data_IF_535353437030
#
_entry.id   IF_535353437030
#
_cell.length_a   1.000
_cell.length_b   1.000
_cell.length_c   1.000
_cell.angle_alpha   90.00
_cell.angle_beta   90.00
_cell.angle_gamma   90.00
#
_symmetry.space_group_name_H-M   'P 1'
#
loop_
_entity.id
_entity.type
_entity.pdbx_description
1 polymer ?
#
# COMPACT_ATOMS: atom_id res chain seq x y z
N UNK A 1 -11.50 31.99 -16.62
CA UNK A 1 -12.29 30.32 -16.97
C UNK A 1 -10.90 29.66 -16.83
N UNK A 2 -11.61 28.69 -15.42
CA UNK A 2 -10.82 27.82 -14.83
C UNK A 2 -11.33 26.55 -15.80
N UNK A 3 -10.82 25.72 -16.53
CA UNK A 3 -10.85 24.45 -16.93
C UNK A 3 -9.63 23.47 -17.23
N UNK A 4 -9.37 22.35 -16.86
CA UNK A 4 -8.51 21.03 -17.35
C UNK A 4 -7.41 21.08 -17.00
N UNK A 5 -7.40 20.50 -15.74
CA UNK A 5 -6.48 20.30 -15.14
C UNK A 5 -6.27 18.53 -14.94
N UNK A 6 -6.34 18.03 -15.99
CA UNK A 6 -6.56 16.31 -15.65
C UNK A 6 -4.89 15.64 -15.80
N UNK A 7 -4.74 14.85 -15.00
CA UNK A 7 -3.54 13.98 -14.72
C UNK A 7 -3.63 13.09 -16.19
N UNK A 8 -2.62 13.62 -17.02
CA UNK A 8 -2.58 12.69 -18.21
C UNK A 8 -0.73 11.98 -18.00
N UNK A 9 -0.83 10.91 -17.25
CA UNK A 9 0.73 10.61 -16.80
C UNK A 9 0.84 9.18 -16.97
N UNK A 10 1.79 8.77 -17.85
CA UNK A 10 2.89 8.46 -17.94
C UNK A 10 3.48 7.71 -16.10
N UNK A 11 2.75 6.93 -15.55
CA UNK A 11 3.39 6.42 -14.57
C UNK A 11 4.48 5.83 -14.97
N UNK A 12 5.77 6.04 -14.36
CA UNK A 12 7.36 5.48 -13.96
C UNK A 12 6.96 4.54 -12.76
N UNK A 13 7.14 3.27 -12.84
CA UNK A 13 7.54 2.24 -11.52
C UNK A 13 9.16 2.97 -11.37
N UNK A 14 9.26 3.11 -10.18
CA UNK A 14 10.82 3.17 -9.50
C UNK A 14 11.99 2.27 -10.82
N UNK A 15 13.03 2.87 -10.48
CA UNK A 15 14.01 2.40 -11.48
C UNK A 15 14.42 1.55 -11.23
N UNK A 16 13.67 0.18 -10.43
CA UNK A 16 13.83 -1.10 -10.49
C UNK A 16 13.10 -2.70 -10.85
N UNK A 17 12.25 -1.99 -11.75
CA UNK A 17 10.68 -3.13 -11.73
C UNK A 17 10.51 -3.17 -12.84
N UNK A 18 11.78 -3.03 -13.99
CA UNK A 18 12.25 -3.52 -15.67
C UNK A 18 12.34 -4.90 -15.75
N UNK A 19 11.22 -5.95 -15.30
CA UNK A 19 10.98 -7.24 -15.46
C UNK A 19 9.87 -8.02 -15.55
N UNK A 20 8.74 -7.78 -15.48
CA UNK A 20 7.68 -8.33 -15.50
C UNK A 20 6.65 -7.90 -16.86
N UNK A 21 5.53 -8.86 -16.96
CA UNK A 21 4.45 -8.75 -18.41
C UNK A 21 3.85 -7.62 -17.25
N UNK A 22 3.91 -6.54 -17.91
CA UNK A 22 2.42 -5.62 -17.31
C UNK A 22 0.94 -6.64 -17.24
N UNK A 23 0.46 -6.83 -16.59
CA UNK A 23 -0.93 -7.27 -16.68
C UNK A 23 -1.65 -6.47 -16.62
N UNK A 24 -2.57 -5.92 -18.08
CA UNK A 24 -3.23 -4.67 -17.73
C UNK A 24 -4.03 -4.89 -17.41
N UNK A 25 -4.55 -5.51 -15.97
CA UNK A 25 -5.83 -5.58 -15.57
C UNK A 25 -5.58 -5.16 -13.71
N UNK A 26 -4.32 -5.28 -13.37
CA UNK A 26 -4.11 -4.56 -12.33
C UNK A 26 -3.90 -3.08 -12.25
N UNK A 27 -3.53 -2.09 -13.08
CA UNK A 27 -3.62 -0.93 -12.99
C UNK A 27 -4.18 -0.36 -13.66
N UNK A 28 -5.47 0.18 -13.73
CA UNK A 28 -6.89 0.99 -14.40
C UNK A 28 -6.48 2.48 -14.22
N UNK A 29 -6.30 3.54 -14.94
CA UNK A 29 -6.62 4.85 -14.82
C UNK A 29 -8.24 5.08 -15.59
N UNK A 30 -8.61 5.95 -14.37
CA UNK A 30 -10.16 6.99 -15.11
C UNK A 30 -10.02 8.11 -14.46
N UNK A 31 -9.45 8.94 -15.70
CA UNK A 31 -9.55 10.77 -15.26
C UNK A 31 -8.28 10.86 -14.54
N UNK A 32 -8.59 11.44 -13.67
CA UNK A 32 -7.49 11.74 -12.42
C UNK A 32 -7.23 10.38 -11.46
N UNK A 33 -7.45 9.83 -11.66
CA UNK A 33 -7.84 8.30 -10.36
C UNK A 33 -7.22 7.23 -10.70
N UNK A 34 -6.04 6.80 -10.21
CA UNK A 34 -5.28 5.81 -10.39
C UNK A 34 -6.20 5.11 -9.44
N UNK A 35 -6.06 3.46 -10.13
CA UNK A 35 -6.92 2.45 -9.29
C UNK A 35 -5.67 1.19 -9.39
N UNK A 36 -5.42 0.49 -8.46
CA UNK A 36 -4.66 -0.71 -7.88
C UNK A 36 -5.29 -1.80 -7.62
N UNK A 37 -5.65 -3.13 -8.18
CA UNK A 37 -6.22 -4.13 -8.19
C UNK A 37 -6.01 -5.18 -7.42
N UNK A 38 -6.11 -5.36 -5.93
CA UNK A 38 -5.38 -6.54 -5.22
C UNK A 38 -3.92 -5.99 -5.11
N UNK A 39 -4.15 -4.97 -4.11
CA UNK A 39 -2.95 -4.10 -3.53
C UNK A 39 -2.62 -5.24 -2.44
N UNK A 40 -0.77 -5.45 -2.44
CA UNK A 40 -0.02 -6.21 -1.91
C UNK A 40 1.06 -5.35 -1.08
N UNK A 41 1.71 -6.03 -0.27
CA UNK A 41 3.10 -5.04 0.62
C UNK A 41 3.80 -4.67 -0.33
N UNK A 42 4.20 -5.45 -1.54
CA UNK A 42 5.01 -4.95 -2.29
C UNK A 42 4.84 -3.84 -3.31
N UNK A 43 3.33 -3.38 -3.47
CA UNK A 43 2.88 -1.70 -4.09
C UNK A 43 2.93 -1.03 -2.98
N UNK A 44 3.55 -1.00 -2.49
CA UNK A 44 4.18 -0.14 -1.03
C UNK A 44 5.23 0.88 -1.73
N UNK A 45 4.99 1.99 -2.01
CA UNK A 45 6.18 3.04 -1.98
C UNK A 45 5.64 4.15 -2.87
N UNK A 46 6.47 5.46 -3.44
CA UNK A 46 5.76 6.18 -3.86
C UNK A 46 5.24 6.42 -4.99
N UNK A 47 4.14 7.02 -5.58
CA UNK A 47 3.52 7.11 -6.57
C UNK A 47 3.40 8.56 -6.93
N UNK A 48 3.38 9.21 -8.35
CA UNK A 48 3.73 10.85 -9.04
C UNK A 48 2.69 10.58 -10.12
N UNK A 49 1.95 11.70 -9.55
CA UNK A 49 1.38 11.80 -10.78
C UNK A 49 2.00 13.79 -11.60
N UNK A 50 2.68 13.22 -12.93
CA UNK A 50 2.86 14.04 -13.85
C UNK A 50 1.92 14.96 -14.44
N UNK A 51 1.60 16.19 -14.76
CA UNK A 51 0.89 16.58 -15.33
C UNK A 51 1.49 17.78 -16.55
N UNK A 52 1.16 17.57 -17.58
CA UNK A 52 1.91 18.65 -18.14
C UNK A 52 1.25 19.57 -19.40
N UNK A 53 1.88 20.73 -19.88
CA UNK A 53 1.17 21.52 -21.24
C UNK A 53 2.30 21.49 -21.80
N UNK A 54 2.30 22.49 -23.08
CA UNK A 54 3.11 22.78 -24.29
C UNK A 54 4.28 23.95 -23.92
N UNK A 55 3.84 24.09 -22.52
CA UNK A 55 5.08 25.07 -21.78
C UNK A 55 5.98 24.58 -20.37
N UNK A 56 5.01 23.81 -19.58
CA UNK A 56 5.55 23.21 -18.49
C UNK A 56 4.79 22.22 -18.21
N UNK A 57 5.59 21.41 -17.39
CA UNK A 57 5.19 20.33 -16.74
C UNK A 57 5.27 20.26 -15.07
N UNK A 58 4.23 20.10 -14.40
CA UNK A 58 4.14 19.65 -12.56
C UNK A 58 3.77 18.29 -12.70
N UNK A 59 4.70 18.41 -11.03
CA UNK A 59 4.49 17.00 -10.59
C UNK A 59 4.43 17.05 -9.28
N UNK A 60 3.54 16.24 -8.82
CA UNK A 60 2.96 16.08 -7.39
C UNK A 60 2.66 14.57 -7.26
N UNK A 61 3.74 14.25 -5.68
CA UNK A 61 3.97 12.73 -4.97
C UNK A 61 3.06 12.70 -4.35
N UNK A 62 2.51 11.08 -3.79
CA UNK A 62 1.90 10.66 -3.01
C UNK A 62 2.43 8.87 -2.22
N UNK A 63 2.32 8.56 -1.31
CA UNK A 63 3.15 8.22 -0.81
C UNK A 63 1.91 6.71 -0.10
N UNK A 64 2.36 5.48 -0.96
CA UNK A 64 1.36 4.31 -0.75
C UNK A 64 1.90 3.59 0.46
N UNK A 65 1.08 3.15 1.60
CA UNK A 65 1.38 2.34 2.63
C UNK A 65 0.62 1.73 2.88
N UNK A 66 0.84 0.01 2.49
CA UNK A 66 -0.07 -1.23 2.71
C UNK A 66 -0.24 -1.71 4.09
N UNK A 67 -1.92 -1.27 4.42
CA UNK A 67 -1.95 -1.83 6.23
C UNK A 67 -2.38 -3.04 5.82
N UNK A 68 -2.29 -4.17 6.76
CA UNK A 68 -2.74 -5.36 6.88
C UNK A 68 -2.84 -5.55 8.50
N UNK A 69 -3.67 -6.69 8.51
CA UNK A 69 -4.28 -7.50 9.84
C UNK A 69 -3.30 -7.54 10.61
N UNK A 70 -2.52 -7.35 11.58
CA UNK A 70 -1.22 -8.36 12.57
C UNK A 70 -1.85 -9.84 12.04
N UNK A 71 -0.44 -10.17 11.85
CA UNK A 71 0.04 -11.92 11.71
C UNK A 71 -0.84 -12.46 12.98
N UNK A 72 -1.43 -13.90 12.78
CA UNK A 72 -1.54 -14.58 14.09
C UNK A 72 -0.58 -14.77 15.31
N UNK A 73 -0.72 -14.19 16.25
CA UNK A 73 0.37 -14.86 17.55
C UNK A 73 0.39 -16.24 17.21
N UNK A 74 1.55 -16.39 17.67
CA UNK A 74 2.47 -17.25 17.74
C UNK A 74 2.72 -18.06 19.18
N UNK A 75 3.06 -19.28 19.48
CA UNK A 75 3.75 -20.14 20.52
C UNK A 75 2.75 -19.51 21.78
N UNK A 76 1.46 -20.14 22.13
CA UNK A 76 0.14 -19.70 23.09
C UNK A 76 0.50 -20.71 24.17
N UNK A 77 1.24 -20.28 25.27
CA UNK A 77 1.39 -21.29 25.92
C UNK A 77 0.05 -20.68 27.40
N UNK A 78 -0.10 -22.04 27.89
CA UNK A 78 -0.47 -21.67 29.00
C UNK A 78 0.65 -21.77 30.51
N UNK A 79 -0.20 -20.48 30.64
CA UNK A 79 1.70 -20.57 32.27
C UNK A 79 1.07 -21.04 33.61
N UNK A 80 -0.49 -20.53 33.80
CA UNK A 80 -1.23 -20.85 35.22
C UNK A 80 -2.29 -20.96 34.96
N UNK A 81 -2.93 -22.02 35.55
CA UNK A 81 -4.59 -22.15 36.03
C UNK A 81 -4.77 -21.64 37.53
N UNK A 82 -5.82 -21.44 37.60
CA UNK A 82 -6.38 -20.76 38.90
C UNK A 82 -7.50 -21.29 39.00
N UNK A 83 -8.83 -21.71 40.19
CA UNK A 83 -9.89 -21.99 39.80
C UNK A 83 -10.90 -20.90 39.28
N UNK A 84 -10.21 -19.53 39.04
CA UNK A 84 -11.27 -18.58 38.31
C UNK A 84 -10.45 -18.26 37.46
N UNK A 85 -8.98 -18.02 37.03
CA UNK A 85 -8.10 -17.30 36.46
C UNK A 85 -6.89 -18.09 35.46
N UNK A 86 -6.72 -17.40 34.58
CA UNK A 86 -6.03 -18.51 33.81
C UNK A 86 -4.61 -16.88 33.06
N UNK A 87 -3.25 -17.49 33.03
CA UNK A 87 -2.35 -16.58 32.80
C UNK A 87 -1.81 -17.14 31.38
N UNK A 88 -1.61 -16.53 29.76
CA UNK A 88 -1.45 -16.79 29.05
C UNK A 88 -0.32 -16.15 28.76
N UNK A 89 0.54 -16.63 27.73
CA UNK A 89 2.32 -16.00 27.24
C UNK A 89 2.24 -16.40 25.71
N UNK A 90 2.09 -15.35 24.66
CA UNK A 90 2.07 -15.47 23.25
C UNK A 90 3.05 -15.07 22.28
N UNK A 91 4.05 -14.77 21.33
CA UNK A 91 4.64 -14.17 20.53
C UNK A 91 3.51 -13.37 19.91
N UNK A 92 4.26 -11.68 19.65
CA UNK A 92 3.27 -11.17 18.68
C UNK A 92 3.67 -11.72 17.12
N UNK A 93 2.55 -11.26 16.23
CA UNK A 93 2.63 -11.94 14.99
C UNK A 93 3.08 -10.67 14.28
N UNK A 94 3.35 -10.75 13.05
CA UNK A 94 3.85 -10.14 12.13
C UNK A 94 2.52 -8.37 12.20
N UNK A 95 3.44 -7.61 12.39
CA UNK A 95 2.99 -6.28 12.74
C UNK A 95 2.06 -5.93 11.65
N UNK A 96 1.85 -5.61 10.31
CA UNK A 96 1.73 -5.48 8.85
C UNK A 96 1.55 -4.26 8.89
N UNK A 97 2.15 -3.51 9.07
CA UNK A 97 1.98 -1.88 9.57
C UNK A 97 0.58 -1.50 10.10
N UNK A 98 -0.47 -2.20 11.08
CA UNK A 98 -0.99 -1.80 12.14
C UNK A 98 -0.55 -1.37 13.49
N UNK A 99 -1.46 -0.31 13.59
CA UNK A 99 -0.79 -0.21 14.81
C UNK A 99 -1.39 -1.27 16.00
N UNK A 100 -0.81 -1.56 16.92
CA UNK A 100 -1.60 -2.88 17.83
C UNK A 100 -1.89 -1.94 19.11
N UNK A 101 -2.92 -2.18 19.38
CA UNK A 101 -3.65 -1.27 20.15
C UNK A 101 -4.49 -2.30 21.73
#
# INVERSE_FOLDING_TARGET
>A
GGGGGGCWGALWPPPGWLTAPASPLRYSLTGDTLTVAGVDYADQGSFSCRAWTLLDAVEAEAQLRVVGRPGPVRDLQVLEVDERQVRLSWTPGDEHNSPVE
#
